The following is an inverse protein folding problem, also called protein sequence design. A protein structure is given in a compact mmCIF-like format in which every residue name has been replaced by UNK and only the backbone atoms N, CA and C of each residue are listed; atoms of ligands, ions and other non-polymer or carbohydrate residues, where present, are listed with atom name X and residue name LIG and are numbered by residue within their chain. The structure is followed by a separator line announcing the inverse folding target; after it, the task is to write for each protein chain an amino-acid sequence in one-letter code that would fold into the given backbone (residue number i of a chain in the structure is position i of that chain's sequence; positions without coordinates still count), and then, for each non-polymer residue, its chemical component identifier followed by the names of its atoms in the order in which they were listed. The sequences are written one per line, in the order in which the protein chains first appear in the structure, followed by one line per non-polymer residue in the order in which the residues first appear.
data_IF_379568124164
#
_entry.id   IF_379568124164
#
_cell.length_a   1.000
_cell.length_b   1.000
_cell.length_c   1.000
_cell.angle_alpha   90.00
_cell.angle_beta   90.00
_cell.angle_gamma   90.00
#
_symmetry.space_group_name_H-M   'P 1'
#
loop_
_entity.id
_entity.type
_entity.pdbx_description
1 polymer ?
#
# COMPACT_ATOMS: atom_id res chain seq x y z
N UNK A 1 1.76 -5.16 11.97
CA UNK A 1 1.37 -3.84 11.34
C UNK A 1 2.32 -4.48 9.71
N UNK A 2 1.50 -4.48 8.85
CA UNK A 2 2.10 -5.22 7.70
C UNK A 2 3.61 -4.40 6.88
N UNK A 3 4.36 -4.54 6.34
CA UNK A 3 5.29 -3.94 5.83
C UNK A 3 5.09 -2.50 4.71
N UNK A 4 4.10 -3.30 4.02
CA UNK A 4 3.45 -2.36 2.84
C UNK A 4 2.96 -1.35 3.63
N UNK A 5 2.08 -1.35 5.03
CA UNK A 5 1.50 -0.09 5.82
C UNK A 5 2.63 0.80 6.43
N UNK A 6 2.96 0.54 6.70
CA UNK A 6 4.17 1.54 7.13
C UNK A 6 5.00 2.00 6.03
N UNK A 7 5.11 1.74 5.26
CA UNK A 7 5.99 2.16 3.70
C UNK A 7 4.75 3.30 3.73
N UNK A 8 3.36 2.82 3.04
CA UNK A 8 1.97 4.17 2.70
C UNK A 8 2.21 4.83 3.57
N UNK A 9 2.40 4.64 4.87
CA UNK A 9 2.05 5.73 5.68
C UNK A 9 3.57 6.63 5.63
N UNK A 10 4.62 6.27 5.63
CA UNK A 10 5.69 7.08 5.58
C UNK A 10 5.86 8.07 4.24
N UNK A 11 5.57 7.33 2.94
CA UNK A 11 5.15 8.49 1.72
C UNK A 11 3.70 9.05 1.95
N UNK A 12 3.37 9.34 3.01
CA UNK A 12 2.25 10.22 3.23
C UNK A 12 0.99 9.55 2.98
N UNK A 13 0.30 8.45 2.91
CA UNK A 13 -0.63 7.65 2.73
C UNK A 13 -1.80 7.63 4.21
N UNK A 14 -2.60 7.76 3.91
CA UNK A 14 -3.07 7.50 5.78
C UNK A 14 -3.98 6.36 5.43
N UNK A 15 -4.67 5.53 6.50
CA UNK A 15 -5.82 4.65 6.72
C UNK A 15 -7.15 5.08 6.53
N UNK A 16 -8.13 5.46 5.69
CA UNK A 16 -9.52 6.00 5.62
C UNK A 16 -10.44 5.33 5.92
N UNK A 17 -10.17 3.65 5.51
CA UNK A 17 -11.42 2.74 5.97
C UNK A 17 -10.93 1.22 5.96
N UNK A 18 -11.51 0.60 6.93
CA UNK A 18 -11.14 -1.14 6.84
C UNK A 18 -12.69 -1.56 6.68
N UNK A 19 -12.28 -3.00 5.89
CA UNK A 19 -13.63 -3.30 5.81
C UNK A 19 -13.06 -5.40 5.15
N UNK A 20 -13.88 -5.93 5.94
CA UNK A 20 -12.89 -7.01 6.76
C UNK A 20 -11.07 -7.13 6.42
N UNK A 21 -11.07 -7.84 5.35
CA UNK A 21 -9.48 -8.04 5.18
C UNK A 21 -8.83 -7.01 4.40
N UNK A 22 -9.54 -6.33 3.69
CA UNK A 22 -9.27 -5.18 2.89
C UNK A 22 -9.15 -3.77 3.82
N UNK A 23 -7.99 -3.06 3.97
CA UNK A 23 -7.50 -1.56 4.15
C UNK A 23 -7.82 -0.52 3.21
N UNK A 24 -8.33 0.43 3.35
CA UNK A 24 -8.37 1.58 1.93
C UNK A 24 -7.50 2.75 2.51
N UNK A 25 -6.32 2.64 2.13
CA UNK A 25 -5.79 3.91 1.70
C UNK A 25 -5.67 4.97 1.08
N UNK A 26 -5.29 6.34 1.67
CA UNK A 26 -5.52 7.53 0.57
C UNK A 26 -4.33 8.51 0.91
N UNK A 27 -4.19 9.26 0.11
CA UNK A 27 -3.48 10.67 0.28
C UNK A 27 -3.85 11.99 0.32
N UNK A 28 -5.34 11.51 -0.16
CA UNK A 28 -6.52 12.80 -0.07
C UNK A 28 -6.50 13.20 -2.10
N UNK A 29 -5.89 12.54 -2.74
CA UNK A 29 -5.80 12.04 -3.86
C UNK A 29 -5.89 11.13 -4.99
N UNK A 30 -5.26 10.13 -4.49
CA UNK A 30 -5.55 8.72 -4.73
C UNK A 30 -6.01 7.79 -3.22
N UNK A 31 -7.06 6.51 -4.10
CA UNK A 31 -7.36 6.32 -2.62
C UNK A 31 -6.55 4.55 -3.60
N UNK A 32 -6.24 3.24 -2.91
CA UNK A 32 -6.22 2.12 -3.12
C UNK A 32 -6.68 1.27 -1.96
N UNK A 33 -7.19 -0.01 -2.09
CA UNK A 33 -7.23 -1.07 -1.18
C UNK A 33 -5.98 -2.21 -1.33
N UNK A 34 -5.69 -2.19 -0.03
CA UNK A 34 -4.51 -3.23 0.37
C UNK A 34 -4.91 -4.36 1.46
N UNK A 35 -4.60 -5.61 0.90
CA UNK A 35 -5.43 -6.60 1.94
C UNK A 35 -4.15 -7.02 2.62
N UNK A 36 -5.18 -6.89 3.86
CA UNK A 36 -4.53 -7.20 5.25
C UNK A 36 -5.05 -8.31 5.83
N UNK A 37 -4.45 -9.20 5.65
CA UNK A 37 -4.18 -10.71 5.76
C UNK A 37 -2.82 -10.92 6.53
N UNK A 38 -2.21 -12.12 7.25
CA UNK A 38 -1.40 -12.47 8.23
C UNK A 38 -0.07 -12.59 7.43
N UNK A 39 -0.54 -12.66 5.80
CA UNK A 39 0.63 -13.08 5.50
C UNK A 39 0.77 -11.80 4.40
N UNK A 40 2.66 -11.33 4.63
CA UNK A 40 3.32 -9.98 3.91
C UNK A 40 3.09 -10.28 2.59
N UNK A 41 2.98 -11.66 1.62
CA UNK A 41 2.87 -11.25 0.19
C UNK A 41 1.49 -10.39 -0.44
N UNK A 42 1.61 -9.20 -0.86
CA UNK A 42 0.58 -8.79 -1.90
C UNK A 42 0.85 -9.69 -3.48
N UNK A 43 -0.37 -9.96 -4.17
CA UNK A 43 0.14 -10.93 -4.82
C UNK A 43 0.81 -9.80 -6.11
N UNK A 44 1.42 -9.59 -6.87
CA UNK A 44 2.31 -9.16 -7.90
C UNK A 44 1.12 -8.32 -9.05
N UNK A 45 -0.35 -8.41 -9.20
CA UNK A 45 -0.83 -7.66 -9.46
C UNK A 45 -1.06 -6.52 -8.65
N UNK A 46 -1.14 -6.20 -7.40
CA UNK A 46 -1.65 -5.37 -6.22
C UNK A 46 -0.29 -4.82 -6.22
N UNK A 47 0.55 -5.49 -6.11
CA UNK A 47 1.91 -4.38 -6.23
C UNK A 47 2.27 -4.08 -7.34
N UNK A 48 1.89 -4.44 -8.83
CA UNK A 48 1.66 -3.25 -10.06
C UNK A 48 1.12 -2.33 -9.82
N UNK A 49 0.17 -2.08 -9.35
CA UNK A 49 -0.94 -1.06 -9.51
C UNK A 49 -0.82 -0.69 -8.38
N UNK A 50 -0.39 -0.64 -7.48
CA UNK A 50 0.19 0.43 -6.22
C UNK A 50 1.93 1.35 -6.93
N UNK A 51 2.77 0.57 -7.54
CA UNK A 51 3.30 1.39 -8.14
C UNK A 51 3.29 1.90 -8.94
N UNK A 52 2.10 1.99 -10.26
CA UNK A 52 1.59 2.42 -11.07
C UNK A 52 0.93 4.20 -9.98
N UNK A 53 0.21 3.70 -9.15
CA UNK A 53 -0.43 4.94 -8.05
C UNK A 53 0.77 5.90 -7.58
N UNK A 54 1.51 5.26 -7.19
CA UNK A 54 2.52 5.80 -6.48
C UNK A 54 3.27 6.51 -7.62
N UNK A 55 3.11 5.85 -8.70
CA UNK A 55 4.65 6.48 -9.83
C UNK A 55 6.15 6.20 -9.49
N UNK A 56 6.14 5.15 -9.17
CA UNK A 56 7.45 4.65 -8.32
C UNK A 56 7.80 3.49 -9.09
N UNK A 57 9.39 3.13 -9.37
CA UNK A 57 9.57 1.69 -9.34
C UNK A 57 9.50 1.14 -8.07
N UNK A 58 9.66 -0.93 -8.44
CA UNK A 58 9.81 -1.67 -7.87
C UNK A 58 10.91 -1.17 -6.59
N UNK A 59 12.12 -0.85 -7.21
CA UNK A 59 13.03 -0.65 -6.35
C UNK A 59 13.58 0.76 -5.26
N UNK A 60 12.37 1.79 -5.78
CA UNK A 60 12.26 3.12 -5.05
C UNK A 60 11.56 2.21 -3.92
N UNK A 61 9.86 1.60 -4.12
CA UNK A 61 9.42 1.61 -3.16
C UNK A 61 9.97 0.65 -2.03
N UNK A 62 10.95 -0.46 -2.52
CA UNK A 62 11.64 -1.33 -1.72
C UNK A 62 12.62 -1.03 -0.59
N UNK A 63 13.19 0.57 -1.42
CA UNK A 63 13.95 1.40 -0.39
C UNK A 63 13.64 2.05 0.41
N UNK A 64 11.96 2.46 0.65
CA UNK A 64 11.59 2.78 2.09
C UNK A 64 11.76 2.23 2.88
N UNK A 65 12.18 2.71 4.01
CA UNK A 65 13.13 2.28 5.43
C UNK A 65 11.54 2.37 6.27
#
# INVERSE_FOLDING_TARGET
MQEIEKKLIKIGFQVVRQKGSHVIFSNGRDAFPVPKHGSNNISPGVERQLLKILAMTRDEFSNIK
#
